data_IF_149050721855
#
_entry.id   IF_149050721855
#
_cell.length_a   1.000
_cell.length_b   1.000
_cell.length_c   1.000
_cell.angle_alpha   90.00
_cell.angle_beta   90.00
_cell.angle_gamma   90.00
#
_symmetry.space_group_name_H-M   'P 1'
#
loop_
_entity.id
_entity.type
_entity.pdbx_description
1 polymer ?
#
# COMPACT_ATOMS: atom_id res chain seq x y z
N UNK A 1 5.43 -22.47 -16.51
CA UNK A 1 6.81 -21.56 -15.72
C UNK A 1 6.74 -21.97 -14.55
N UNK A 2 8.30 -22.74 -14.36
CA UNK A 2 8.49 -23.04 -12.64
C UNK A 2 8.67 -21.68 -12.14
N UNK A 3 8.78 -21.45 -11.36
CA UNK A 3 9.19 -20.99 -10.25
C UNK A 3 9.72 -21.01 -8.85
N UNK A 4 10.39 -20.22 -8.13
CA UNK A 4 11.52 -20.59 -7.23
C UNK A 4 10.90 -19.68 -6.03
N UNK A 5 10.44 -19.76 -4.86
CA UNK A 5 10.66 -18.73 -3.90
C UNK A 5 11.73 -17.92 -3.47
N UNK A 6 12.19 -16.56 -3.21
CA UNK A 6 12.68 -15.98 -3.20
C UNK A 6 12.70 -15.19 -1.26
N UNK A 7 13.77 -15.65 -0.45
CA UNK A 7 13.15 -15.07 1.03
C UNK A 7 13.64 -13.32 1.13
N UNK A 8 12.71 -12.98 1.62
CA UNK A 8 12.37 -11.76 1.45
C UNK A 8 13.07 -11.13 3.39
N UNK A 9 13.46 -10.18 3.12
CA UNK A 9 14.05 -9.61 4.34
C UNK A 9 13.10 -8.06 4.27
N UNK A 10 12.79 -7.06 5.63
CA UNK A 10 12.15 -6.49 5.91
C UNK A 10 12.42 -5.68 6.88
N UNK A 11 13.09 -4.19 6.33
CA UNK A 11 13.69 -3.26 8.27
C UNK A 11 12.32 -2.33 7.94
N UNK A 12 12.27 -1.90 9.22
CA UNK A 12 11.48 -0.98 9.59
C UNK A 12 11.84 0.12 10.71
N UNK A 13 11.54 1.40 10.41
CA UNK A 13 11.68 2.52 11.56
C UNK A 13 10.23 3.47 12.09
N UNK A 14 10.77 3.02 13.15
CA UNK A 14 9.45 2.44 14.44
C UNK A 14 8.91 4.17 14.77
N UNK A 15 10.52 4.65 15.12
CA UNK A 15 10.74 6.22 15.84
C UNK A 15 9.84 7.20 14.34
N UNK A 16 9.85 6.50 12.87
CA UNK A 16 9.63 7.25 12.04
C UNK A 16 8.20 6.74 10.95
N UNK A 17 7.13 7.05 12.49
CA UNK A 17 5.37 6.34 11.34
C UNK A 17 5.55 5.01 11.37
N UNK A 18 6.48 3.88 11.96
CA UNK A 18 6.75 2.22 11.86
C UNK A 18 7.14 2.16 10.42
N UNK A 19 7.37 3.18 9.11
CA UNK A 19 7.65 3.29 8.04
C UNK A 19 8.33 1.94 7.53
N UNK A 20 8.37 1.15 6.63
CA UNK A 20 9.20 -0.13 6.08
C UNK A 20 9.88 0.62 4.81
N UNK A 21 11.94 0.42 5.82
CA UNK A 21 12.24 1.01 5.05
C UNK A 21 13.35 0.22 3.87
N UNK A 22 13.14 -1.26 3.74
CA UNK A 22 13.62 -2.10 3.35
C UNK A 22 12.73 -3.28 3.27
N UNK A 23 12.45 -4.05 1.61
CA UNK A 23 12.23 -4.83 1.44
C UNK A 23 12.84 -5.64 -0.07
N UNK A 24 13.79 -6.69 0.98
CA UNK A 24 14.62 -6.80 0.08
C UNK A 24 14.95 -8.45 -0.17
N UNK A 25 15.23 -9.27 -1.34
CA UNK A 25 15.52 -10.90 -1.27
C UNK A 25 16.16 -10.94 -3.02
N UNK A 26 16.68 -11.82 -2.81
CA UNK A 26 17.55 -12.06 -4.08
C UNK A 26 18.26 -11.18 -4.79
N UNK A 27 18.57 -10.55 -4.10
CA UNK A 27 19.78 -8.83 -4.58
C UNK A 27 18.81 -7.95 -5.33
N UNK A 28 17.58 -7.78 -4.88
CA UNK A 28 16.46 -6.75 -5.60
C UNK A 28 16.07 -5.76 -4.12
N UNK A 29 15.59 -5.02 -4.54
CA UNK A 29 15.37 -3.64 -3.35
C UNK A 29 14.07 -3.48 -4.13
N UNK A 30 12.77 -3.96 -3.26
CA UNK A 30 11.38 -3.49 -4.15
C UNK A 30 10.91 -2.52 -3.53
N UNK A 31 11.36 -1.61 -2.65
CA UNK A 31 10.70 -0.83 -2.14
C UNK A 31 11.52 0.53 -3.00
N UNK A 32 10.62 1.60 -3.49
CA UNK A 32 11.57 2.97 -4.06
C UNK A 32 11.85 3.90 -2.89
N UNK A 33 12.78 4.60 -3.30
CA UNK A 33 13.36 5.38 -2.40
C UNK A 33 13.53 6.60 -3.12
N UNK A 34 13.75 7.74 -2.60
CA UNK A 34 14.16 9.11 -3.33
C UNK A 34 15.34 9.64 -1.88
N UNK A 35 16.11 10.38 -2.37
CA UNK A 35 16.73 11.32 -0.83
C UNK A 35 15.72 12.55 -0.60
N UNK A 36 15.42 12.43 0.33
CA UNK A 36 13.79 13.63 0.91
C UNK A 36 14.30 14.13 2.55
N UNK A 37 15.84 15.17 2.72
CA UNK A 37 15.61 15.43 4.12
C UNK A 37 14.43 15.51 5.19
N UNK A 38 13.83 16.35 4.46
CA UNK A 38 12.35 16.92 5.03
C UNK A 38 12.28 15.47 5.55
N UNK A 39 11.90 14.65 5.16
CA UNK A 39 11.22 12.93 5.81
C UNK A 39 11.88 13.14 7.63
N UNK A 40 13.10 13.17 7.51
CA UNK A 40 14.15 13.17 8.77
C UNK A 40 13.07 14.52 10.12
N UNK A 41 12.81 15.27 9.37
CA UNK A 41 12.77 16.37 10.63
C UNK A 41 11.02 16.62 10.49
N UNK A 42 10.12 15.65 10.29
CA UNK A 42 8.58 15.70 10.54
C UNK A 42 8.39 15.62 11.49
N UNK A 43 7.29 16.04 11.74
CA UNK A 43 6.53 16.01 13.19
C UNK A 43 4.87 15.46 13.08
N UNK A 44 4.32 15.26 13.94
CA UNK A 44 3.16 15.01 14.10
C UNK A 44 2.40 15.94 13.47
N UNK A 45 1.52 15.79 12.32
CA UNK A 45 0.58 16.57 11.66
C UNK A 45 1.17 17.48 10.60
N UNK A 46 2.27 17.63 10.25
CA UNK A 46 3.45 17.92 9.11
C UNK A 46 2.31 17.32 8.05
N UNK A 47 2.20 18.49 6.68
CA UNK A 47 2.08 17.80 5.52
C UNK A 47 2.83 16.65 5.10
N UNK A 48 2.30 15.97 4.27
CA UNK A 48 3.06 14.29 3.64
C UNK A 48 4.10 14.78 3.04
N UNK A 49 5.48 14.20 3.18
CA UNK A 49 6.70 14.26 2.60
C UNK A 49 6.89 12.72 2.10
N UNK A 50 7.13 12.80 0.54
CA UNK A 50 6.81 11.53 0.44
C UNK A 50 8.76 11.05 -0.09
N UNK A 51 9.18 10.26 0.68
CA UNK A 51 10.61 9.63 0.47
C UNK A 51 10.89 8.54 0.40
N UNK A 52 9.31 7.48 -0.25
CA UNK A 52 9.10 6.47 -0.63
C UNK A 52 9.29 5.46 0.39
N UNK A 53 9.46 3.79 0.27
CA UNK A 53 9.73 2.82 1.07
C UNK A 53 8.04 2.38 1.30
N UNK A 54 7.39 1.85 2.44
CA UNK A 54 6.21 1.46 2.47
C UNK A 54 5.53 2.35 3.88
N UNK A 55 4.70 3.04 3.75
CA UNK A 55 4.25 4.29 4.82
C UNK A 55 2.56 3.50 5.55
N UNK A 56 2.60 3.45 6.47
CA UNK A 56 1.27 3.27 7.00
C UNK A 56 0.21 4.35 6.70
N UNK A 57 -0.87 4.31 6.06
CA UNK A 57 -1.76 5.46 5.94
C UNK A 57 -3.15 5.27 7.01
N UNK A 58 -3.51 5.88 7.48
CA UNK A 58 -4.87 5.66 8.85
C UNK A 58 -4.76 7.06 9.21
N UNK A 59 -6.15 7.52 9.51
CA UNK A 59 -7.94 6.92 9.20
C UNK A 59 -8.02 7.08 7.70
N UNK A 60 -7.40 7.45 6.80
CA UNK A 60 -7.26 7.99 5.60
C UNK A 60 -6.50 7.87 4.56
N UNK A 61 -6.41 7.54 3.44
CA UNK A 61 -4.93 7.56 2.82
C UNK A 61 -4.82 8.95 1.89
N UNK A 62 -6.37 9.87 1.03
CA UNK A 62 -6.47 10.98 0.86
C UNK A 62 -7.29 12.16 1.67
N UNK A 63 -6.87 12.89 2.02
CA UNK A 63 -7.92 14.26 2.23
C UNK A 63 -7.20 15.03 3.86
N UNK A 64 -8.05 14.73 4.95
CA UNK A 64 -7.14 15.52 5.87
C UNK A 64 -7.36 14.73 7.02
N UNK A 65 -6.04 14.45 7.66
CA UNK A 65 -4.97 15.11 7.04
C UNK A 65 -4.41 13.57 6.12
N UNK A 66 -3.77 14.49 5.45
CA UNK A 66 -3.00 13.49 3.64
C UNK A 66 -2.42 12.35 4.25
N UNK A 67 -2.59 11.33 4.09
CA UNK A 67 -2.18 10.04 4.35
C UNK A 67 -1.92 9.70 5.94
N UNK A 68 -3.17 10.04 6.28
CA UNK A 68 -3.83 10.44 7.68
C UNK A 68 -2.63 10.68 8.76
N UNK A 69 -2.77 9.92 9.73
CA UNK A 69 -2.42 10.78 10.82
C UNK A 69 -1.01 9.99 11.95
N UNK A 70 -0.83 8.37 11.40
CA UNK A 70 0.10 7.43 11.73
C UNK A 70 1.59 7.91 11.35
N UNK A 71 1.72 7.97 9.93
CA UNK A 71 2.90 8.03 9.41
C UNK A 71 3.74 8.96 9.66
N UNK A 72 3.37 9.79 10.22
CA UNK A 72 4.17 11.38 10.87
C UNK A 72 4.79 11.13 12.79
N UNK A 73 4.34 10.12 12.88
CA UNK A 73 4.43 9.92 14.39
C UNK A 73 5.28 8.96 14.79
N UNK A 74 5.90 8.78 16.11
CA UNK A 74 6.96 7.71 16.63
C UNK A 74 5.73 6.48 17.33
N UNK A 75 6.40 5.18 16.85
CA UNK A 75 5.55 4.48 17.27
C UNK A 75 6.46 3.87 18.76
N UNK A 76 6.14 3.32 19.56
CA UNK A 76 6.55 2.46 20.61
C UNK A 76 6.63 0.91 20.53
N UNK A 77 7.71 0.59 21.51
CA UNK A 77 7.28 -0.54 21.35
C UNK A 77 6.21 -0.92 22.63
N UNK A 78 5.37 -1.95 22.19
CA UNK A 78 4.46 -3.23 23.14
C UNK A 78 4.41 -4.08 23.27
N UNK A 79 5.28 -5.00 22.85
CA UNK A 79 5.90 -6.09 23.38
C UNK A 79 6.84 -6.88 22.31
N UNK A 80 7.21 -8.05 22.68
CA UNK A 80 8.41 -8.82 21.59
C UNK A 80 7.88 -8.43 20.52
N UNK A 81 9.05 -8.13 19.51
CA UNK A 81 8.43 -7.74 18.30
C UNK A 81 7.14 -6.79 17.52
N UNK A 82 6.48 -6.47 18.46
CA UNK A 82 4.93 -5.48 18.00
C UNK A 82 5.39 -4.12 18.42
N UNK A 83 5.24 -3.21 17.48
CA UNK A 83 5.26 -1.51 17.70
C UNK A 83 3.47 -0.92 17.72
N UNK A 84 3.35 0.03 18.31
CA UNK A 84 2.15 0.83 18.22
C UNK A 84 2.14 2.18 18.44
N UNK A 85 1.35 2.95 17.98
CA UNK A 85 0.98 4.50 18.07
C UNK A 85 -0.42 4.24 18.24
N UNK A 86 -0.58 5.17 19.29
CA UNK A 86 -1.95 5.72 19.80
C UNK A 86 -2.10 7.03 19.20
N UNK A 87 -3.72 6.80 19.27
CA UNK A 87 -4.41 8.32 19.29
C UNK A 87 -5.55 8.44 19.72
N UNK A 88 -6.05 9.71 20.33
CA UNK A 88 -7.45 10.27 21.22
C UNK A 88 -8.28 8.75 20.73
N UNK A 89 -8.74 8.74 19.34
CA UNK A 89 -9.94 7.43 18.70
C UNK A 89 -9.57 6.18 18.70
N UNK A 90 -7.76 5.84 18.80
CA UNK A 90 -7.52 4.19 18.49
C UNK A 90 -6.06 4.29 19.08
N UNK A 91 -5.80 2.88 18.78
CA UNK A 91 -4.80 2.51 19.04
C UNK A 91 -4.79 1.35 17.60
N UNK A 92 -3.54 1.53 17.18
CA UNK A 92 -3.03 0.61 16.20
C UNK A 92 -1.48 0.09 16.45
N UNK A 93 -1.36 -1.01 16.50
CA UNK A 93 -0.57 -2.20 17.00
C UNK A 93 -0.08 -3.39 15.32
N UNK A 94 0.72 -3.09 15.39
CA UNK A 94 1.57 -4.17 14.17
C UNK A 94 2.67 -4.94 14.60
N UNK A 95 2.90 -6.08 14.02
CA UNK A 95 3.74 -7.00 14.53
C UNK A 95 3.97 -8.29 13.05
N UNK A 96 5.25 -7.73 12.70
CA UNK A 96 6.17 -8.11 11.90
C UNK A 96 7.04 -9.68 11.85
N UNK A 97 6.99 -10.51 11.46
CA UNK A 97 7.13 -11.61 11.26
C UNK A 97 7.58 -12.21 10.06
N UNK A 98 8.99 -13.30 9.56
CA UNK A 98 9.69 -13.82 8.59
C UNK A 98 9.15 -15.63 9.12
N UNK A 99 8.53 -16.03 8.33
CA UNK A 99 8.38 -17.48 7.77
C UNK A 99 8.73 -17.76 6.93
N UNK A 100 9.73 -18.42 6.85
CA UNK A 100 10.43 -19.38 5.76
C UNK A 100 10.75 -17.82 4.54
N UNK A 101 10.80 -16.87 4.97
CA UNK A 101 11.04 -15.76 3.80
C UNK A 101 9.70 -14.83 3.23
N UNK A 102 9.04 -15.69 4.12
CA UNK A 102 7.50 -14.98 3.73
C UNK A 102 7.40 -13.87 4.66
N UNK A 103 7.55 -12.82 4.25
CA UNK A 103 6.57 -11.77 5.31
C UNK A 103 5.47 -11.73 5.81
N UNK A 104 5.27 -11.56 7.04
CA UNK A 104 4.09 -11.12 7.44
C UNK A 104 3.84 -10.26 8.91
N UNK A 105 3.12 -9.49 8.58
CA UNK A 105 2.78 -8.12 9.39
C UNK A 105 0.88 -8.12 9.65
N UNK A 106 1.20 -8.83 10.96
CA UNK A 106 -0.49 -9.16 12.06
C UNK A 106 -0.51 -7.16 12.58
N UNK A 107 -1.56 -6.88 12.65
CA UNK A 107 -2.47 -6.10 12.75
C UNK A 107 -3.17 -5.78 13.78
N UNK A 108 -3.58 -4.93 14.42
CA UNK A 108 -4.57 -4.48 15.61
C UNK A 108 -5.21 -3.22 15.88
N UNK A 109 -6.39 -2.98 14.94
CA UNK A 109 -6.82 -1.63 15.77
C UNK A 109 -7.72 -1.61 16.44
N UNK A 110 -7.70 -1.33 17.74
CA UNK A 110 -8.44 -0.69 19.19
C UNK A 110 -9.16 0.05 18.81
N UNK A 111 -10.54 0.40 19.06
CA UNK A 111 -11.12 1.39 18.79
C UNK A 111 -12.62 1.64 19.44
N UNK A 112 -13.90 2.67 20.06
CA UNK A 112 -14.83 2.72 19.65
C UNK A 112 -15.72 1.90 18.99
N UNK A 113 -16.64 1.20 19.40
CA UNK A 113 -17.58 0.20 18.34
C UNK A 113 -18.37 1.43 17.22
N UNK A 114 -18.48 1.02 16.19
CA UNK A 114 -18.77 2.12 14.65
C UNK A 114 -17.99 3.07 14.40
N UNK A 115 -16.60 3.52 15.08
CA UNK A 115 -14.96 3.80 14.22
C UNK A 115 -15.15 3.63 12.84
N UNK A 116 -15.08 4.49 12.23
CA UNK A 116 -14.66 4.10 10.75
C UNK A 116 -13.39 4.85 9.91
N UNK A 117 -12.73 3.92 9.45
CA UNK A 117 -11.40 3.69 8.77
C UNK A 117 -11.16 3.10 7.72
N UNK A 118 -9.90 3.99 6.79
CA UNK A 118 -9.49 3.75 5.91
C UNK A 118 -8.01 3.09 6.45
N UNK A 119 -7.21 2.04 6.17
CA UNK A 119 -5.83 1.73 6.50
C UNK A 119 -5.70 1.32 4.88
N UNK A 120 -3.94 1.79 4.69
CA UNK A 120 -3.60 1.41 3.29
C UNK A 120 -2.41 1.14 3.81
N UNK A 121 -1.44 0.42 3.45
CA UNK A 121 -0.10 0.11 2.87
C UNK A 121 0.33 0.39 1.62
N UNK A 122 1.23 1.87 2.28
CA UNK A 122 1.75 2.63 0.62
C UNK A 122 2.79 2.23 0.58
N UNK A 123 3.06 1.22 -0.18
CA UNK A 123 4.15 0.95 -0.74
C UNK A 123 4.69 1.33 -1.69
N UNK A 124 5.28 2.05 -2.10
CA UNK A 124 5.97 2.33 -3.32
C UNK A 124 7.23 1.55 -3.70
N UNK A 125 7.07 1.31 -4.88
CA UNK A 125 8.04 -0.03 -5.65
C UNK A 125 8.99 0.55 -6.61
N UNK A 126 10.06 0.19 -6.14
CA UNK A 126 11.19 0.29 -7.21
C UNK A 126 11.05 -0.52 -8.54
N UNK A 127 10.51 0.09 -9.29
CA UNK A 127 9.72 -1.21 -10.94
C UNK A 127 10.20 -0.57 -11.90
N UNK A 128 10.57 -1.32 -12.93
CA UNK A 128 11.30 -1.22 -14.15
C UNK A 128 10.18 -0.63 -15.38
N UNK A 129 9.96 0.07 -16.20
CA UNK A 129 9.55 0.19 -17.33
C UNK A 129 8.32 -0.48 -18.31
N UNK A 130 8.96 -1.90 -17.71
CA UNK A 130 7.85 -3.27 -18.14
C UNK A 130 7.56 -3.52 -17.14
N UNK A 131 7.46 -3.20 -15.74
CA UNK A 131 6.49 -4.24 -14.78
C UNK A 131 5.35 -4.06 -15.40
N UNK A 132 4.55 -5.16 -14.75
CA UNK A 132 3.26 -5.64 -14.91
C UNK A 132 2.44 -5.51 -13.36
N UNK A 133 1.21 -4.90 -13.25
CA UNK A 133 0.69 -5.29 -11.66
C UNK A 133 -0.60 -6.79 -12.54
N UNK A 134 -0.65 -7.83 -11.76
CA UNK A 134 -1.71 -8.28 -12.24
C UNK A 134 -2.59 -8.55 -11.21
N UNK A 135 -3.97 -8.65 -11.31
CA UNK A 135 -5.55 -8.79 -10.49
C UNK A 135 -6.33 -9.33 -11.45
N UNK A 136 -7.74 -9.82 -11.04
CA UNK A 136 -7.99 -11.24 -11.64
C UNK A 136 -9.05 -9.90 -13.01
N UNK A 137 -9.18 -10.32 -14.17
CA UNK A 137 -9.53 -9.30 -14.93
C UNK A 137 -11.13 -9.67 -14.98
N UNK A 138 -11.68 -8.22 -14.87
CA UNK A 138 -12.99 -8.00 -15.03
C UNK A 138 -13.33 -6.93 -13.11
N UNK A 139 -12.17 -7.38 -12.39
CA UNK A 139 -12.55 -6.52 -10.78
C UNK A 139 -12.81 -5.05 -11.49
N UNK A 140 -14.04 -4.66 -10.48
CA UNK A 140 -14.36 -3.40 -10.56
C UNK A 140 -13.39 -2.75 -9.63
N UNK A 141 -13.01 -1.39 -10.68
CA UNK A 141 -12.27 -0.66 -10.36
C UNK A 141 -12.72 0.61 -10.84
N UNK A 142 -12.00 1.24 -9.63
CA UNK A 142 -12.57 3.29 -9.17
C UNK A 142 -11.41 3.77 -9.76
N UNK A 143 -11.68 4.16 -10.96
CA UNK A 143 -10.81 5.38 -11.51
C UNK A 143 -10.49 7.02 -10.81
N UNK A 144 -10.03 7.51 -10.38
CA UNK A 144 -9.46 9.05 -9.88
C UNK A 144 -8.66 9.71 -11.14
N UNK A 145 -8.80 10.34 -11.61
CA UNK A 145 -8.65 11.55 -12.52
C UNK A 145 -8.70 13.09 -11.71
N UNK A 146 -8.24 13.01 -11.63
CA UNK A 146 -8.28 14.68 -10.87
C UNK A 146 -8.08 15.59 -12.05
N UNK A 147 -9.14 16.34 -12.43
CA UNK A 147 -10.64 16.99 -11.16
C UNK A 147 -11.33 16.39 -11.16
N UNK A 148 -11.32 15.19 -11.90
CA UNK A 148 -13.19 14.73 -12.38
C UNK A 148 -13.13 13.73 -11.29
N UNK A 149 -15.20 13.80 -10.83
CA UNK A 149 -15.22 12.59 -9.53
C UNK A 149 -14.80 11.43 -9.97
N UNK A 150 -14.60 10.23 -9.00
CA UNK A 150 -13.65 9.10 -9.61
C UNK A 150 -15.42 8.43 -11.06
N UNK A 151 -14.47 7.42 -11.47
CA UNK A 151 -15.25 7.11 -12.10
C UNK A 151 -15.16 5.29 -12.01
N UNK A 152 -15.91 4.41 -12.22
CA UNK A 152 -16.07 2.63 -12.47
C UNK A 152 -15.94 2.26 -13.62
N UNK A 153 -14.85 1.19 -13.72
CA UNK A 153 -14.73 0.19 -14.52
C UNK A 153 -14.32 -0.82 -14.42
N UNK A 154 -13.92 -1.96 -15.40
CA UNK A 154 -13.29 -3.22 -15.46
C UNK A 154 -12.10 -3.46 -15.52
N UNK A 155 -10.95 -3.98 -14.41
CA UNK A 155 -9.77 -3.83 -14.61
C UNK A 155 -9.60 -5.02 -15.74
N UNK A 156 -8.63 -4.68 -16.54
CA UNK A 156 -7.30 -3.57 -16.50
C UNK A 156 -7.20 -2.63 -17.32
N UNK A 157 -8.66 -2.24 -17.91
CA UNK A 157 -8.99 -0.91 -18.68
C UNK A 157 -9.91 0.07 -17.96
N UNK A 158 -10.45 0.55 -16.57
CA UNK A 158 -12.04 1.37 -16.37
C UNK A 158 -11.19 3.04 -17.29
N UNK A 159 -12.91 3.01 -17.81
CA UNK A 159 -13.05 4.23 -18.12
C UNK A 159 -12.23 3.98 -19.78
N UNK A 160 -11.15 2.92 -20.27
CA UNK A 160 -10.21 2.98 -21.35
C UNK A 160 -8.93 3.34 -20.99
N UNK A 161 -8.49 3.36 -19.46
CA UNK A 161 -7.17 3.69 -19.41
C UNK A 161 -6.87 2.39 -18.87
N UNK A 162 -5.71 2.32 -19.63
CA UNK A 162 -4.81 1.01 -19.07
C UNK A 162 -3.68 0.97 -17.65
N UNK A 163 -4.05 0.10 -16.75
CA UNK A 163 -3.63 0.16 -15.32
C UNK A 163 -2.17 -0.66 -15.19
N UNK A 164 -2.66 -2.08 -15.80
CA UNK A 164 -1.75 -3.04 -15.65
C UNK A 164 -0.30 -3.18 -16.25
N UNK A 165 -0.44 -2.14 -17.37
CA UNK A 165 0.92 -1.33 -17.63
C UNK A 165 2.00 -0.42 -16.79
N UNK A 166 2.79 -0.73 -15.83
CA UNK A 166 3.78 0.60 -15.02
C UNK A 166 4.99 1.43 -15.37
N UNK A 167 4.84 1.28 -16.49
CA UNK A 167 5.83 2.26 -17.59
C UNK A 167 5.61 2.24 -19.09
N UNK A 168 5.94 2.19 -20.08
CA UNK A 168 7.46 3.47 -19.57
C UNK A 168 6.61 4.70 -19.42
N UNK A 169 7.47 5.89 -18.66
CA UNK A 169 6.82 6.97 -18.64
C UNK A 169 5.98 7.79 -19.30
N UNK A 170 4.94 8.33 -19.13
CA UNK A 170 4.17 9.25 -20.01
C UNK A 170 3.62 10.52 -19.63
N UNK A 171 3.98 11.08 -19.00
CA UNK A 171 3.87 11.87 -18.02
C UNK A 171 2.42 12.14 -17.35
N UNK A 172 1.66 11.00 -17.28
CA UNK A 172 0.49 10.69 -16.22
C UNK A 172 1.07 10.34 -15.29
N UNK A 173 -0.48 10.35 -14.51
CA UNK A 173 -0.51 10.51 -12.58
C UNK A 173 -2.23 10.23 -12.55
N UNK A 174 -1.93 8.59 -11.69
CA UNK A 174 -3.53 8.11 -11.89
C UNK A 174 -3.50 7.43 -10.74
N UNK A 175 -5.09 7.82 -9.79
CA UNK A 175 -4.88 6.85 -8.72
C UNK A 175 -6.02 5.95 -9.06
N UNK A 176 -5.92 4.63 -8.32
CA UNK A 176 -7.32 4.12 -8.78
C UNK A 176 -7.17 2.75 -7.27
N UNK A 177 -8.61 1.97 -6.99
CA UNK A 177 -8.81 1.41 -6.03
C UNK A 177 -9.58 -0.20 -7.11
N UNK A 178 -8.61 -0.89 -6.81
CA UNK A 178 -9.27 -2.49 -7.11
C UNK A 178 -10.25 -3.28 -6.44
N UNK A 179 -11.62 -2.66 -6.26
CA UNK A 179 -12.10 -3.73 -5.07
C UNK A 179 -12.39 -5.04 -4.83
N UNK A 180 -12.87 -5.44 -3.86
CA UNK A 180 -12.73 -6.18 -3.72
C UNK A 180 -11.74 -7.16 -3.95
N UNK A 181 -10.60 -7.02 -3.87
CA UNK A 181 -9.51 -7.36 -4.51
C UNK A 181 -8.16 -7.28 -3.88
N UNK A 182 -8.26 -8.16 -2.89
CA UNK A 182 -7.33 -8.34 -1.20
C UNK A 182 -5.93 -9.18 -1.83
N UNK A 183 -5.95 -9.15 -3.19
CA UNK A 183 -4.38 -10.08 -3.75
C UNK A 183 -3.91 -9.12 -4.77
N UNK A 184 -2.92 -9.02 -4.95
CA UNK A 184 -2.12 -8.15 -6.33
C UNK A 184 -0.85 -9.01 -6.21
N UNK A 185 -0.48 -8.82 -7.59
CA UNK A 185 0.98 -9.40 -7.90
C UNK A 185 1.60 -8.59 -8.97
N UNK A 186 2.68 -8.35 -8.60
CA UNK A 186 3.80 -7.56 -9.41
C UNK A 186 4.96 -8.20 -10.00
N UNK A 187 5.20 -8.29 -11.52
CA UNK A 187 5.94 -8.96 -12.10
C UNK A 187 6.57 -7.86 -13.05
N UNK A 188 8.39 -7.91 -12.66
CA UNK A 188 8.86 -7.08 -13.30
C UNK A 188 10.15 -7.84 -13.59
N UNK A 189 10.59 -8.25 -14.67
CA UNK A 189 11.48 -9.43 -15.34
C UNK A 189 11.28 -10.86 -15.10
N UNK A 190 11.94 -11.28 -14.69
CA UNK A 190 12.13 -12.71 -13.91
C UNK A 190 11.80 -12.53 -12.29
N UNK A 191 11.56 -11.31 -12.07
CA UNK A 191 11.06 -11.05 -10.40
C UNK A 191 9.19 -11.07 -10.46
N UNK A 192 8.86 -11.88 -9.00
CA UNK A 192 7.54 -11.47 -8.74
C UNK A 192 7.33 -11.10 -7.66
N UNK A 193 6.64 -10.25 -6.99
CA UNK A 193 6.06 -9.51 -5.49
C UNK A 193 4.82 -9.50 -5.68
N UNK A 194 4.11 -10.77 -4.42
CA UNK A 194 2.53 -10.60 -3.73
C UNK A 194 2.23 -10.30 -2.77
N UNK A 195 1.54 -9.47 -2.92
CA UNK A 195 0.80 -8.66 -1.62
C UNK A 195 -0.21 -9.31 -1.12
N UNK A 196 -1.18 -9.61 -0.13
CA UNK A 196 -1.86 -10.38 -0.01
C UNK A 196 -2.34 -9.65 1.53
N UNK A 197 -3.88 -9.37 1.50
CA UNK A 197 -4.11 -9.05 2.54
C UNK A 197 -5.53 -9.66 3.41
N UNK A 198 -5.57 -9.97 4.26
CA UNK A 198 -6.44 -10.96 5.16
C UNK A 198 -7.27 -10.36 6.12
N UNK A 199 -8.93 -9.99 6.15
CA UNK A 199 -9.20 -9.52 7.04
C UNK A 199 -11.02 -9.82 6.92
N UNK A 200 -11.30 -10.30 8.23
CA UNK A 200 -12.51 -10.80 7.78
C UNK A 200 -14.00 -9.67 8.45
N UNK A 201 -15.06 -9.71 7.12
CA UNK A 201 -16.09 -9.05 7.47
C UNK A 201 -15.87 -7.25 7.31
N UNK A 202 -14.89 -7.07 6.55
CA UNK A 202 -13.89 -5.67 6.19
C UNK A 202 -14.09 -5.62 4.64
N UNK A 203 -14.13 -4.26 4.00
CA UNK A 203 -14.03 -4.13 2.90
C UNK A 203 -12.54 -4.49 2.30
N UNK A 204 -11.57 -5.39 1.74
CA UNK A 204 -10.33 -5.20 1.16
C UNK A 204 -10.22 -4.79 -0.23
N UNK A 205 -9.21 -3.96 -0.34
CA UNK A 205 -8.80 -4.16 -1.82
C UNK A 205 -7.54 -3.45 -2.35
N UNK A 206 -7.27 -3.58 -3.45
CA UNK A 206 -5.73 -2.81 -3.65
C UNK A 206 -5.96 -1.56 -4.43
N UNK A 207 -5.24 -0.28 -3.64
CA UNK A 207 -4.98 0.33 -4.52
C UNK A 207 -3.72 1.00 -5.17
N UNK A 208 -3.96 1.53 -5.82
CA UNK A 208 -2.72 1.73 -6.79
C UNK A 208 -2.38 3.24 -7.55
N UNK A 209 -1.55 3.78 -7.20
CA UNK A 209 -0.84 5.32 -7.61
C UNK A 209 0.01 5.02 -8.89
N UNK A 210 -0.18 5.16 -9.48
CA UNK A 210 0.51 5.08 -10.70
C UNK A 210 0.83 6.25 -11.50
N UNK A 211 2.22 6.98 -10.70
CA UNK A 211 2.55 8.38 -11.67
C UNK A 211 3.78 7.89 -12.34
N UNK A 212 3.62 8.09 -13.69
CA UNK A 212 4.40 8.16 -14.52
C UNK A 212 4.95 9.42 -14.98
N UNK A 213 5.38 10.02 -14.24
CA UNK A 213 6.14 11.63 -14.02
C UNK A 213 4.99 12.66 -14.36
N UNK A 214 4.18 12.25 -13.83
CA UNK A 214 2.48 13.72 -14.00
C UNK A 214 2.33 14.14 -12.85
N UNK A 215 3.43 13.84 -11.63
CA UNK A 215 2.74 14.50 -10.23
C UNK A 215 4.51 14.52 -9.36
N UNK A 216 4.71 15.41 -9.14
CA UNK A 216 3.91 16.73 -8.64
C UNK A 216 4.64 18.29 -10.08
N UNK A 217 3.74 18.83 -10.39
CA UNK A 217 4.64 20.25 -10.95
C UNK A 217 5.16 20.92 -9.38
N UNK A 218 5.98 22.00 -9.91
CA UNK A 218 7.00 21.59 -11.47
C UNK A 218 7.97 20.61 -12.14
N UNK A 219 8.06 19.60 -10.55
CA UNK A 219 9.23 18.52 -10.71
C UNK A 219 9.13 17.44 -10.73
N UNK A 220 8.18 16.62 -12.03
CA UNK A 220 7.00 15.20 -11.63
C UNK A 220 8.41 14.02 -11.48
N UNK A 221 8.47 13.17 -10.79
CA UNK A 221 9.09 12.34 -10.75
C UNK A 221 8.23 10.90 -11.03
N UNK A 222 8.68 9.72 -11.43
CA UNK A 222 8.43 8.61 -11.08
C UNK A 222 7.76 7.93 -9.75
N UNK A 223 6.67 7.21 -9.56
CA UNK A 223 6.47 6.27 -8.02
C UNK A 223 5.34 5.75 -8.64
N UNK A 224 5.52 4.55 -8.35
CA UNK A 224 4.30 3.67 -8.37
C UNK A 224 3.89 2.52 -6.73
N UNK A 225 3.01 3.14 -6.77
CA UNK A 225 2.32 2.52 -5.18
C UNK A 225 1.21 0.95 -5.86
N UNK A 226 1.62 0.04 -4.77
CA UNK A 226 1.00 -1.09 -5.24
C UNK A 226 0.49 -1.15 -3.28
N UNK A 227 -1.03 -1.23 -3.02
CA UNK A 227 -0.99 -0.73 -2.16
C UNK A 227 -2.31 -1.58 -1.04
N UNK A 228 -1.90 -2.65 -0.66
CA UNK A 228 -3.23 -3.14 0.37
C UNK A 228 -4.00 -2.29 1.13
N UNK A 229 -5.26 -2.21 0.88
CA UNK A 229 -6.52 -1.57 1.39
C UNK A 229 -7.30 -2.16 2.50
N UNK A 230 -7.24 -1.58 3.45
CA UNK A 230 -9.00 -1.76 3.98
C UNK A 230 -9.84 -0.67 3.49
N UNK A 231 -10.89 -0.43 2.88
CA UNK A 231 -11.29 0.43 2.47
C UNK A 231 -11.39 0.07 0.90
N UNK A 232 -12.27 0.92 0.28
CA UNK A 232 -12.92 1.06 -0.97
C UNK A 232 -12.89 2.95 -1.65
N UNK A 233 -12.11 3.60 -0.99
CA UNK A 233 -11.89 4.88 -1.21
C UNK A 233 -10.72 5.42 -1.08
N UNK A 234 -10.38 6.57 -1.57
CA UNK A 234 -9.00 7.27 -0.87
C UNK A 234 -9.19 8.29 0.50
N UNK A 235 -10.20 9.06 0.04
CA UNK A 235 -10.83 9.83 1.49
C UNK A 235 -11.32 9.27 2.24
N UNK A 236 -11.63 9.02 3.61
CA UNK A 236 -12.60 8.67 4.48
C UNK A 236 -13.85 9.29 4.27
N UNK A 237 -13.52 10.81 4.33
CA UNK A 237 -14.77 11.84 4.48
C UNK A 237 -15.18 11.70 3.13
N UNK A 238 -15.34 10.91 2.21
CA UNK A 238 -15.85 10.54 0.95
C UNK A 238 -16.40 9.14 0.33
N UNK A 239 -15.86 8.33 1.67
CA UNK A 239 -16.47 7.26 1.73
C UNK A 239 -17.79 6.85 2.00
N UNK A 240 -18.69 5.70 1.20
CA UNK A 240 -19.84 5.57 1.44
C UNK A 240 -20.33 4.96 2.72
N UNK A 241 -20.83 4.15 2.92
CA UNK A 241 -21.14 3.21 4.34
C UNK A 241 -20.31 1.97 4.05
N UNK A 242 -20.66 1.40 3.00
CA UNK A 242 -19.61 -0.06 2.47
C UNK A 242 -18.28 0.24 2.21
N UNK A 243 -17.55 1.89 2.17
CA UNK A 243 -16.62 2.09 1.80
C UNK A 243 -15.20 2.24 3.11
N UNK A 244 -15.66 2.24 3.58
CA UNK A 244 -14.67 1.85 5.23
C UNK A 244 -14.74 0.84 5.60
N UNK A 245 -13.77 0.83 6.38
CA UNK A 245 -13.76 -0.16 7.56
C UNK A 245 -14.48 0.03 8.42
N UNK A 246 -15.14 -0.36 9.92
CA UNK A 246 -16.03 0.16 10.54
C UNK A 246 -15.33 -1.19 11.70
N UNK A 247 -15.31 -0.28 13.07
CA UNK A 247 -15.15 -1.43 14.36
C UNK A 247 -16.56 -2.46 15.13
N UNK A 248 -16.40 -3.11 14.75
CA UNK A 248 -17.85 -3.96 15.30
C UNK A 248 -17.75 -3.94 17.04
N UNK A 249 -19.12 -4.08 17.51
CA UNK A 249 -18.88 -4.37 19.07
C UNK A 249 -17.72 -4.96 19.81
N UNK A 250 -17.22 -5.58 19.09
CA UNK A 250 -15.80 -6.19 20.10
C UNK A 250 -14.57 -5.47 20.35
N UNK A 251 -15.27 -3.84 19.32
CA UNK A 251 -13.95 -2.74 20.19
C UNK A 251 -12.71 -2.92 19.10
N UNK A 252 -12.59 -4.00 18.22
CA UNK A 252 -11.12 -4.46 17.50
C UNK A 252 -11.98 -4.94 16.57
N UNK A 253 -10.54 -4.63 15.27
CA UNK A 253 -10.53 -4.95 14.09
C UNK A 253 -8.98 -5.63 13.82
N UNK A 254 -8.76 -6.97 13.20
CA UNK A 254 -7.77 -7.52 12.93
C UNK A 254 -7.71 -7.49 11.76
N UNK A 255 -6.07 -7.71 11.33
CA UNK A 255 -5.94 -7.69 9.60
C UNK A 255 -4.21 -8.38 9.44
N UNK A 256 -4.36 -9.28 8.55
CA UNK A 256 -2.44 -9.44 7.97
C UNK A 256 -2.39 -9.06 6.77
N UNK A 257 -1.57 -8.85 6.44
CA UNK A 257 -0.50 -8.28 5.14
C UNK A 257 0.47 -9.90 5.41
N UNK A 258 0.27 -10.37 4.07
CA UNK A 258 1.28 -11.18 3.11
C UNK A 258 2.11 -10.74 2.11
N UNK A 259 3.37 -10.83 2.33
CA UNK A 259 4.46 -10.23 1.06
C UNK A 259 5.14 -11.14 1.23
N UNK A 260 4.99 -11.86 -0.46
CA UNK A 260 6.15 -13.21 -0.50
C UNK A 260 6.90 -12.90 -2.23
N UNK A 261 7.88 -13.32 -2.21
CA UNK A 261 8.52 -12.83 -3.50
C UNK A 261 9.08 -14.00 -4.29
N UNK A 262 8.87 -14.65 -5.86
CA UNK A 262 9.05 -15.58 -6.13
C UNK A 262 10.25 -14.57 -7.45
N UNK A 263 11.02 -16.18 -8.39
CA UNK A 263 11.60 -15.77 -9.54
C UNK A 263 11.94 -16.81 -10.36
N UNK A 264 11.14 -16.75 -11.48
CA UNK A 264 10.73 -17.60 -13.06
C UNK A 264 12.39 -18.02 -12.77
N UNK A 265 12.18 -19.12 -13.55
CA UNK A 265 13.88 -20.26 -13.54
C UNK A 265 13.67 -20.11 -14.53
N UNK A 266 15.38 -19.57 -15.42
CA UNK A 266 16.02 -19.18 -16.52
C UNK A 266 15.88 -20.45 -17.22
N UNK A 267 14.90 -20.09 -18.17
CA UNK A 267 14.89 -21.38 -19.09
C UNK A 267 13.58 -21.51 -20.50
N UNK A 268 12.43 -20.75 -20.00
CA UNK A 268 11.25 -20.35 -20.18
C UNK A 268 11.04 -19.06 -21.30
N UNK A 269 12.00 -18.93 -21.91
CA UNK A 269 11.88 -17.58 -22.80
C UNK A 269 11.92 -18.30 -24.14
N UNK A 270 10.73 -19.01 -24.37
CA UNK A 270 10.34 -19.05 -25.82
C UNK A 270 9.00 -18.30 -26.54
#
# INVERSE_FOLDING_TARGET
MVSYPVPLVVGYAATRGGRWTTLSGGGREWLWHRPEPARDAVRPGDPFVDAGGMEECLPTVRGRPDHGDVWSRPWRAAGPGTIAVERPSFVLTRRITDHAGVVVADYRLAAEPGHRFIWAAHALLDLSPAARLHAPAGTRTRLYLDPDPPSEGPWPAPAGVRLDRLGPDDGTAVGAVLLDCPRAEVTDGADRLTLELECAGQPRSTALWRNLRGWPAPEPYRSIGVEPMLGAAFDLADAGPDDAAVVPAAGEVTWRLTVSAHRLAEGDTR
#
